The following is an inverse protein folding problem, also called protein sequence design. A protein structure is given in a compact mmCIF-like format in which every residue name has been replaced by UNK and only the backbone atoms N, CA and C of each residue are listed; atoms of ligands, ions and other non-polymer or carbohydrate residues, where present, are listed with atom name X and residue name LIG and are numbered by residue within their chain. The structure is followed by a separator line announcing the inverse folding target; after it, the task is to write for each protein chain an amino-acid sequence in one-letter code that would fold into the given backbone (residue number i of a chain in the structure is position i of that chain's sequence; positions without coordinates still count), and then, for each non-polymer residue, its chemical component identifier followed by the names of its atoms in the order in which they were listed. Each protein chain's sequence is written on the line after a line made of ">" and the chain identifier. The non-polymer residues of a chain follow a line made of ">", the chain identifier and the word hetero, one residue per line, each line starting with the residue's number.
data_IF_185913908184
#
_entry.id   IF_185913908184
#
_cell.length_a   1.000
_cell.length_b   1.000
_cell.length_c   1.000
_cell.angle_alpha   90.00
_cell.angle_beta   90.00
_cell.angle_gamma   90.00
#
_symmetry.space_group_name_H-M   'P 1'
#
loop_
_entity.id
_entity.type
_entity.pdbx_description
1 polymer ?
#
# COMPACT_ATOMS: atom_id res chain seq x y z
N UNK A 1 -13.37 4.31 6.58
CA UNK A 1 -12.48 5.46 7.32
C UNK A 1 -13.31 6.59 7.70
N UNK A 2 -13.73 7.35 6.89
CA UNK A 2 -14.43 8.64 7.21
C UNK A 2 -15.60 8.40 8.45
N UNK A 3 -16.67 7.62 8.19
CA UNK A 3 -17.19 7.20 8.84
C UNK A 3 -17.38 6.73 10.66
N UNK A 4 -15.84 6.14 10.58
CA UNK A 4 -15.21 6.02 11.37
C UNK A 4 -14.46 6.60 12.54
N UNK A 5 -14.43 7.99 11.51
CA UNK A 5 -13.74 9.12 12.24
C UNK A 5 -13.60 9.31 13.87
N UNK A 6 -14.61 9.48 14.87
CA UNK A 6 -14.66 9.65 15.96
C UNK A 6 -13.77 8.28 16.88
N UNK A 7 -14.16 7.10 15.91
CA UNK A 7 -12.91 5.96 16.84
C UNK A 7 -11.72 6.26 17.17
N UNK A 8 -10.80 6.59 15.45
CA UNK A 8 -9.77 6.67 15.78
C UNK A 8 -9.19 8.12 15.82
N UNK A 9 -10.07 8.89 16.01
CA UNK A 9 -10.07 10.13 17.13
C UNK A 9 -9.63 10.00 18.52
N UNK A 10 -10.81 9.34 19.33
CA UNK A 10 -10.92 8.94 20.46
C UNK A 10 -9.40 8.29 20.85
N UNK A 11 -9.52 7.09 20.21
CA UNK A 11 -7.94 6.46 20.52
C UNK A 11 -6.76 7.32 19.97
N UNK A 12 -6.73 8.37 19.71
CA UNK A 12 -5.81 9.30 18.94
C UNK A 12 -4.80 8.50 18.18
N UNK A 13 -5.62 7.81 17.10
CA UNK A 13 -4.73 7.33 15.87
C UNK A 13 -5.12 8.98 15.16
N UNK A 14 -3.67 8.89 14.47
CA UNK A 14 -3.50 9.59 13.33
C UNK A 14 -3.97 8.69 12.14
N UNK A 15 -4.41 8.91 11.20
CA UNK A 15 -4.98 8.28 9.83
C UNK A 15 -4.08 8.87 8.64
N UNK A 16 -3.29 8.78 7.59
CA UNK A 16 -3.09 9.00 6.50
C UNK A 16 -3.65 8.18 5.43
N UNK A 17 -3.77 8.40 4.21
CA UNK A 17 -4.17 8.40 3.42
C UNK A 17 -2.57 8.68 1.99
N UNK A 18 -2.12 7.63 1.59
CA UNK A 18 -1.28 7.88 0.46
C UNK A 18 -1.51 6.98 -0.96
N UNK A 19 -1.72 7.87 -1.91
CA UNK A 19 -1.85 7.80 -3.36
C UNK A 19 -1.06 7.82 -4.19
N UNK A 20 -1.55 7.10 -5.44
CA UNK A 20 -0.13 7.48 -6.59
C UNK A 20 -0.20 9.24 -7.24
N UNK A 21 -1.13 9.58 -6.57
CA UNK A 21 -0.90 11.28 -7.45
C UNK A 21 -0.32 11.89 -6.52
N UNK A 22 0.13 13.28 -7.47
CA UNK A 22 0.79 14.34 -6.94
C UNK A 22 0.35 14.93 -5.51
N UNK A 23 1.24 14.94 -5.03
CA UNK A 23 0.55 15.65 -3.42
C UNK A 23 -0.47 16.88 -3.53
N UNK A 24 -0.45 17.73 -4.17
CA UNK A 24 -0.89 18.55 -4.39
C UNK A 24 -2.92 17.96 -4.84
N UNK A 25 -2.67 17.10 -5.64
CA UNK A 25 -3.74 16.77 -6.50
C UNK A 25 -4.58 15.95 -5.09
N UNK A 26 -3.41 14.58 -4.40
CA UNK A 26 -4.00 13.96 -3.36
C UNK A 26 -4.51 14.61 -2.62
N UNK A 27 -4.32 16.01 -2.57
CA UNK A 27 -4.63 17.13 -0.80
C UNK A 27 -6.55 17.31 -1.39
N UNK A 28 -6.09 18.12 -2.98
CA UNK A 28 -7.20 18.58 -3.28
C UNK A 28 -8.73 17.86 -3.41
N UNK A 29 -8.20 16.41 -3.85
CA UNK A 29 -9.26 15.35 -4.08
C UNK A 29 -9.98 14.86 -2.27
N UNK A 30 -9.04 15.35 -1.51
CA UNK A 30 -9.69 14.51 -0.33
C UNK A 30 -10.12 15.79 0.38
N UNK A 31 -10.17 16.97 -0.04
CA UNK A 31 -10.89 18.10 0.01
C UNK A 31 -12.18 17.77 -0.51
N UNK A 32 -11.95 17.69 -1.69
CA UNK A 32 -13.50 17.37 -2.19
C UNK A 32 -14.21 15.92 -1.91
N UNK A 33 -13.66 15.18 -0.86
CA UNK A 33 -14.15 14.19 -0.73
C UNK A 33 -14.52 14.39 1.01
N UNK A 34 -14.33 15.36 1.54
CA UNK A 34 -14.73 15.94 3.00
C UNK A 34 -13.74 15.12 3.82
N UNK A 35 -12.65 14.77 3.30
CA UNK A 35 -11.82 13.84 4.15
C UNK A 35 -11.33 14.49 5.16
N UNK A 36 -11.37 13.51 6.52
CA UNK A 36 -10.84 14.08 8.23
C UNK A 36 -9.48 13.37 7.77
N UNK A 37 -8.72 13.11 7.33
CA UNK A 37 -7.29 12.52 7.54
C UNK A 37 -6.67 13.33 6.32
N UNK A 38 -5.44 13.59 6.93
CA UNK A 38 -4.37 13.85 5.87
C UNK A 38 -4.09 12.66 4.34
N UNK A 39 -3.79 13.75 3.79
CA UNK A 39 -3.60 12.77 2.35
C UNK A 39 -2.70 13.02 1.56
N UNK A 40 -1.95 12.28 1.51
CA UNK A 40 0.00 11.87 0.76
C UNK A 40 0.06 11.49 -0.69
N UNK A 41 0.77 12.37 -1.61
CA UNK A 41 0.96 12.18 -3.11
C UNK A 41 2.03 11.32 -3.06
N UNK A 42 2.02 9.93 -3.77
CA UNK A 42 3.56 9.65 -3.79
C UNK A 42 3.47 9.17 -5.27
N UNK A 43 4.18 9.91 -6.27
CA UNK A 43 3.78 9.64 -7.99
C UNK A 43 5.21 9.01 -8.35
N UNK A 44 5.59 8.87 -7.36
CA UNK A 44 7.10 8.08 -7.93
C UNK A 44 7.15 6.44 -7.11
N UNK A 45 5.61 6.45 -6.08
CA UNK A 45 5.95 5.20 -6.13
C UNK A 45 6.83 4.24 -4.72
N UNK A 46 7.53 5.30 -4.00
CA UNK A 46 8.23 5.04 -2.84
C UNK A 46 8.05 4.83 -1.41
N UNK A 47 6.71 5.14 -1.46
CA UNK A 47 6.26 4.54 -0.13
C UNK A 47 5.60 2.99 -0.57
N UNK A 48 4.96 3.55 -1.76
CA UNK A 48 4.34 1.88 -2.27
C UNK A 48 5.58 0.27 -2.22
N UNK A 49 6.87 1.01 -2.36
CA UNK A 49 8.17 0.20 -2.75
C UNK A 49 8.69 -0.23 -1.17
N UNK A 50 8.79 1.21 -0.12
CA UNK A 50 8.86 0.67 0.92
C UNK A 50 8.42 -0.32 2.05
N UNK A 51 6.75 -0.39 1.50
CA UNK A 51 6.31 -0.97 2.23
C UNK A 51 5.89 -2.33 1.62
N UNK A 52 6.93 -2.71 0.48
CA UNK A 52 6.59 -3.94 0.04
C UNK A 52 5.29 -3.63 -0.63
N UNK A 53 4.81 -2.70 -1.30
CA UNK A 53 3.11 -3.03 -1.94
C UNK A 53 3.32 -3.42 -3.38
N UNK A 54 4.60 -3.27 -4.35
CA UNK A 54 4.83 -4.01 -5.13
C UNK A 54 4.72 -5.55 -5.45
N UNK A 55 3.26 -6.05 -6.06
CA UNK A 55 3.25 -7.18 -6.33
C UNK A 55 3.11 -7.68 -7.58
N UNK A 56 4.64 -7.58 -8.47
CA UNK A 56 4.40 -8.83 -9.69
C UNK A 56 6.11 -9.28 -9.63
N UNK A 57 7.20 -9.07 -8.66
CA UNK A 57 8.66 -9.09 -9.07
C UNK A 57 8.35 -10.12 -7.59
N UNK A 58 7.78 -9.99 -6.28
CA UNK A 58 8.59 -10.81 -5.53
C UNK A 58 8.56 -12.46 -5.96
N UNK A 59 7.25 -13.05 -6.47
CA UNK A 59 6.89 -14.41 -6.91
C UNK A 59 8.00 -14.81 -8.57
N UNK A 60 8.63 -13.62 -8.76
CA UNK A 60 9.63 -13.85 -9.59
C UNK A 60 10.97 -14.08 -9.12
N UNK A 61 11.39 -13.67 -8.00
CA UNK A 61 12.52 -13.50 -6.95
C UNK A 61 12.74 -14.55 -5.84
N UNK A 62 11.39 -15.47 -5.54
CA UNK A 62 11.33 -17.11 -4.94
C UNK A 62 11.79 -18.09 -6.00
N UNK A 63 11.69 -17.53 -8.03
CA UNK A 63 11.26 -18.83 -8.74
C UNK A 63 13.22 -18.02 -8.98
N UNK A 64 14.07 -17.62 -8.23
CA UNK A 64 15.48 -17.52 -8.93
C UNK A 64 16.12 -18.46 -8.61
N UNK A 65 15.24 -19.88 -7.57
CA UNK A 65 16.17 -21.63 -7.57
C UNK A 65 15.52 -21.75 -8.98
N UNK A 66 14.52 -21.68 -9.88
CA UNK A 66 14.31 -22.24 -10.67
C UNK A 66 14.63 -21.37 -12.27
N UNK A 67 15.54 -20.46 -12.00
CA UNK A 67 16.17 -19.83 -12.89
C UNK A 67 16.56 -20.45 -13.87
N UNK A 68 17.63 -21.60 -13.96
CA UNK A 68 17.95 -22.70 -14.89
C UNK A 68 16.94 -22.85 -16.02
N UNK A 69 15.92 -22.59 -16.16
CA UNK A 69 15.17 -23.04 -17.18
C UNK A 69 14.38 -21.89 -17.85
N UNK A 70 14.20 -20.36 -17.38
CA UNK A 70 13.88 -19.15 -17.98
C UNK A 70 15.02 -18.69 -19.13
N UNK A 71 16.54 -18.81 -18.70
CA UNK A 71 17.38 -18.43 -19.53
C UNK A 71 17.77 -18.35 -20.92
N UNK A 72 16.96 -19.90 -21.11
CA UNK A 72 17.00 -20.64 -22.45
C UNK A 72 15.62 -19.62 -23.24
N UNK A 73 14.67 -19.19 -22.77
CA UNK A 73 13.64 -18.86 -23.57
C UNK A 73 13.91 -16.87 -24.06
N UNK A 74 14.90 -16.38 -23.47
CA UNK A 74 15.53 -15.06 -23.42
C UNK A 74 16.16 -14.70 -24.93
N UNK A 75 16.55 -15.68 -25.43
CA UNK A 75 17.76 -15.77 -26.44
C UNK A 75 17.02 -15.68 -27.37
N UNK A 76 15.58 -15.70 -27.94
CA UNK A 76 14.85 -15.14 -28.84
C UNK A 76 14.47 -14.22 -29.01
N UNK A 77 14.39 -12.45 -28.27
CA UNK A 77 14.45 -11.30 -28.83
C UNK A 77 13.08 -10.72 -29.23
N UNK A 78 12.32 -11.33 -28.53
CA UNK A 78 11.18 -10.18 -28.36
C UNK A 78 10.83 -9.27 -26.80
N UNK A 79 11.53 -7.82 -27.48
CA UNK A 79 11.12 -6.75 -26.77
C UNK A 79 9.40 -6.60 -27.02
N UNK A 80 8.54 -6.74 -25.87
CA UNK A 80 7.25 -6.22 -25.96
C UNK A 80 7.20 -4.71 -25.40
N UNK A 81 6.46 -3.34 -25.54
CA UNK A 81 6.84 -2.00 -25.20
C UNK A 81 6.13 -1.73 -24.24
N UNK A 82 6.63 -0.96 -23.53
CA UNK A 82 6.44 -0.44 -21.78
C UNK A 82 4.59 0.08 -22.36
N UNK A 83 4.05 -0.48 -21.52
CA UNK A 83 2.74 -0.53 -20.89
C UNK A 83 3.03 0.86 -19.69
N UNK A 84 2.19 1.79 -20.20
CA UNK A 84 2.37 3.12 -19.33
C UNK A 84 1.05 2.64 -18.35
N UNK A 85 1.25 2.52 -16.87
CA UNK A 85 0.63 1.97 -15.98
C UNK A 85 0.87 0.51 -15.21
N UNK A 86 1.74 1.11 -14.29
CA UNK A 86 2.26 0.05 -13.28
C UNK A 86 1.49 -0.81 -12.69
N UNK A 87 0.66 -1.63 -13.37
CA UNK A 87 -0.29 -2.29 -12.94
C UNK A 87 -0.07 -3.11 -11.47
N UNK A 88 1.24 -3.28 -10.96
CA UNK A 88 1.57 -4.17 -10.11
C UNK A 88 1.41 -3.13 -8.49
N UNK A 89 1.07 -2.53 -8.03
CA UNK A 89 1.30 -1.49 -7.23
C UNK A 89 -0.48 -1.95 -6.50
N UNK A 90 -0.36 -2.49 -5.76
CA UNK A 90 -1.67 -3.13 -4.50
C UNK A 90 -1.55 -2.34 -3.36
N UNK A 91 -3.13 -2.13 -3.12
CA UNK A 91 -3.26 -1.37 -1.86
C UNK A 91 -3.03 -1.85 -0.50
N UNK A 92 -2.69 -1.60 0.37
CA UNK A 92 -2.65 -2.24 2.00
C UNK A 92 -2.28 -0.59 2.81
N UNK A 93 -2.83 -1.29 4.10
CA UNK A 93 -2.68 -0.42 5.36
C UNK A 93 -1.69 -1.11 6.56
N UNK A 94 -0.87 -0.11 7.17
CA UNK A 94 -0.22 -0.53 8.45
C UNK A 94 -0.41 0.01 9.62
N UNK A 95 -0.14 -0.13 10.80
CA UNK A 95 -0.11 0.31 11.50
C UNK A 95 1.28 0.67 12.33
N UNK A 96 1.65 2.14 12.45
CA UNK A 96 2.77 2.46 13.26
C UNK A 96 3.24 3.09 13.93
N UNK A 97 3.60 2.99 15.11
CA UNK A 97 3.84 3.09 16.42
C UNK A 97 4.80 4.75 16.39
N UNK A 98 4.53 5.05 17.71
CA UNK A 98 5.18 6.31 17.62
C UNK A 98 6.54 6.96 17.87
N UNK A 99 7.29 5.20 17.29
CA UNK A 99 9.01 5.11 17.31
C UNK A 99 8.64 5.23 15.41
N UNK A 100 8.08 4.70 14.80
CA UNK A 100 8.25 4.63 13.72
C UNK A 100 8.29 2.96 13.12
N UNK A 101 7.93 2.40 14.12
CA UNK A 101 8.06 1.01 13.77
C UNK A 101 6.52 0.23 13.41
N UNK A 102 6.90 -0.76 12.27
CA UNK A 102 5.36 -1.32 11.88
C UNK A 102 5.00 -2.45 12.63
N UNK A 103 3.89 -2.10 13.58
CA UNK A 103 2.97 -2.96 14.59
C UNK A 103 2.46 -4.23 14.08
N UNK A 104 1.79 -3.61 12.89
CA UNK A 104 0.72 -4.13 11.68
C UNK A 104 1.54 -3.95 10.10
N UNK A 105 0.67 -4.75 9.77
CA UNK A 105 0.56 -4.84 8.38
C UNK A 105 -0.31 -5.34 6.99
N UNK A 106 -1.29 -5.15 6.43
CA UNK A 106 -1.83 -6.23 5.45
C UNK A 106 -1.67 -5.19 4.24
N UNK A 107 -1.38 -6.42 3.27
CA UNK A 107 -0.93 -5.86 1.63
C UNK A 107 -2.17 -6.49 1.11
N UNK A 108 -2.65 -5.98 0.20
CA UNK A 108 -3.82 -6.33 -0.33
C UNK A 108 -3.69 -7.30 -1.51
N UNK A 109 -4.45 -8.45 -1.85
CA UNK A 109 -4.27 -8.77 -2.83
C UNK A 109 -4.65 -9.00 -4.29
N UNK A 110 -5.55 -7.86 -4.30
CA UNK A 110 -6.20 -7.14 -5.22
C UNK A 110 -6.29 -5.62 -4.97
N UNK A 111 -6.57 -4.94 -5.81
CA UNK A 111 -7.15 -3.33 -6.05
C UNK A 111 -8.34 -3.23 -4.93
N UNK A 112 -9.17 -4.05 -4.86
CA UNK A 112 -10.19 -3.81 -3.65
C UNK A 112 -10.09 -4.39 -2.60
N UNK A 113 -8.98 -4.87 -2.72
CA UNK A 113 -8.84 -5.50 -0.93
C UNK A 113 -7.50 -4.97 -0.19
N UNK A 114 -8.71 -3.98 0.72
CA UNK A 114 -8.29 -3.15 1.74
C UNK A 114 -9.28 -3.15 3.19
N UNK A 115 -8.77 -3.03 3.77
CA UNK A 115 -8.96 -3.13 5.06
C UNK A 115 -9.95 -2.00 5.82
N UNK A 116 -11.40 -2.62 6.61
CA UNK A 116 -12.43 -1.98 6.96
C UNK A 116 -11.76 -1.56 8.25
N UNK A 117 -12.15 0.00 8.33
CA UNK A 117 -12.09 0.79 9.71
C UNK A 117 -11.73 -0.14 10.61
N UNK A 118 -13.01 -1.28 10.94
CA UNK A 118 -12.77 -1.87 12.31
C UNK A 118 -11.58 -2.80 12.32
N UNK A 119 -11.43 -3.61 10.90
CA UNK A 119 -10.02 -4.28 10.77
C UNK A 119 -9.22 -3.34 11.48
N UNK A 120 -8.90 -2.56 11.24
CA UNK A 120 -7.82 -1.82 12.02
C UNK A 120 -7.68 -1.18 13.35
N UNK A 121 -8.96 -1.03 13.69
CA UNK A 121 -9.55 -0.79 15.18
C UNK A 121 -9.15 -1.72 16.14
N UNK A 122 -9.14 -2.89 15.51
CA UNK A 122 -9.42 -4.32 16.33
C UNK A 122 -7.78 -4.58 16.28
N UNK A 123 -7.52 -4.20 15.47
CA UNK A 123 -5.64 -4.90 15.02
C UNK A 123 -5.03 -3.97 16.19
N UNK A 124 -5.48 -2.55 15.81
CA UNK A 124 -4.59 -1.68 17.42
C UNK A 124 -4.91 -2.05 18.42
N UNK A 125 -6.06 -2.52 18.89
CA UNK A 125 -6.61 -3.04 20.14
C UNK A 125 -5.84 -4.21 21.03
N UNK A 126 -5.69 -5.12 19.59
CA UNK A 126 -4.66 -6.19 19.98
C UNK A 126 -3.13 -5.84 20.01
N UNK A 127 -2.36 -4.53 19.35
CA UNK A 127 -1.18 -4.41 19.79
C UNK A 127 -0.81 -3.93 20.95
N UNK A 128 -2.53 -2.68 21.61
CA UNK A 128 -2.13 -2.23 22.74
C UNK A 128 -1.81 -3.13 24.17
N UNK A 129 -2.30 -4.43 23.71
CA UNK A 129 -2.74 -5.58 25.18
C UNK A 129 -1.63 -6.85 24.75
N UNK A 130 -0.36 -6.70 24.21
CA UNK A 130 0.58 -7.18 23.71
C UNK A 130 1.86 -7.05 24.41
#
# INVERSE_FOLDING_TARGET
>A
MRRAWPLFQDKKIRVVAVSPAEGAAAEAVCGMLGSPFICLGDPAGKAYDAFGLVQAEVSQLINFRTFSRGLWAMLRGHRHGQTIGDRSRLPGAFIIDGEGTIRWGRRGRDAADHPTAQDLLNAWDGIQRA
#
